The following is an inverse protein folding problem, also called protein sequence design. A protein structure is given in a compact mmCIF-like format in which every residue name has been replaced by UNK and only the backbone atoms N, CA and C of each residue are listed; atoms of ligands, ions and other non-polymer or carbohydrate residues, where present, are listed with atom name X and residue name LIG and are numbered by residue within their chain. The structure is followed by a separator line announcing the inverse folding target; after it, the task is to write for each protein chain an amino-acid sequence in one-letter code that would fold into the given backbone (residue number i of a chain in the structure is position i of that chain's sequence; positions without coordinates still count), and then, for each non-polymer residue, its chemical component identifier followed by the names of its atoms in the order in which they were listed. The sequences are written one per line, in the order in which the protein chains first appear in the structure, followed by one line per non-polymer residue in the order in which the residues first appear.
data_IF_863963320021
#
_entry.id   IF_863963320021
#
_cell.length_a   1.000
_cell.length_b   1.000
_cell.length_c   1.000
_cell.angle_alpha   90.00
_cell.angle_beta   90.00
_cell.angle_gamma   90.00
#
_symmetry.space_group_name_H-M   'P 1'
#
loop_
_entity.id
_entity.type
_entity.pdbx_description
1 polymer ?
#
# COMPACT_ATOMS: atom_id res chain seq x y z
N UNK A 1 -44.79 -25.09 5.36
CA UNK A 1 -44.31 -23.91 5.70
C UNK A 1 -42.32 -24.03 4.88
N UNK A 2 -41.73 -23.14 3.90
CA UNK A 2 -41.06 -23.40 2.92
C UNK A 2 -39.72 -22.89 3.02
N UNK A 3 -39.23 -23.44 3.14
CA UNK A 3 -37.24 -23.00 3.82
C UNK A 3 -36.65 -22.31 2.90
N UNK A 4 -36.50 -21.19 3.20
CA UNK A 4 -35.87 -19.94 2.58
C UNK A 4 -34.06 -20.03 3.01
N UNK A 5 -33.00 -21.32 2.35
CA UNK A 5 -31.65 -21.09 2.08
C UNK A 5 -31.20 -19.71 0.90
N UNK A 6 -31.46 -19.14 1.53
CA UNK A 6 -30.64 -17.96 0.78
C UNK A 6 -29.42 -17.73 0.94
N UNK A 7 -28.63 -18.76 0.53
CA UNK A 7 -26.81 -18.57 0.06
C UNK A 7 -26.72 -17.27 -0.88
N UNK A 8 -26.20 -16.24 -0.19
CA UNK A 8 -25.57 -15.08 -0.63
C UNK A 8 -24.53 -15.32 -0.80
N UNK A 9 -23.53 -16.19 -2.05
CA UNK A 9 -22.54 -15.97 -2.30
C UNK A 9 -21.98 -14.74 -3.12
N UNK A 10 -21.99 -13.83 -2.12
CA UNK A 10 -21.46 -12.57 -2.02
C UNK A 10 -19.42 -12.78 -2.47
N UNK A 11 -19.33 -13.24 -3.60
CA UNK A 11 -18.18 -13.02 -4.25
C UNK A 11 -18.20 -11.59 -4.69
N UNK A 12 -17.72 -10.41 -4.19
CA UNK A 12 -17.25 -8.94 -4.75
C UNK A 12 -16.54 -9.53 -5.95
N UNK A 13 -16.51 -8.28 -6.73
CA UNK A 13 -15.61 -8.37 -8.12
C UNK A 13 -14.09 -8.40 -7.58
N UNK A 14 -13.60 -9.40 -8.24
CA UNK A 14 -11.81 -9.77 -7.79
C UNK A 14 -11.51 -9.05 -8.84
N UNK A 15 -11.08 -7.83 -7.72
CA UNK A 15 -10.12 -6.94 -8.32
C UNK A 15 -9.10 -7.16 -8.78
N UNK A 16 -9.12 -6.87 -10.46
CA UNK A 16 -7.81 -7.32 -11.27
C UNK A 16 -6.78 -6.06 -10.66
N UNK A 17 -6.19 -6.20 -9.82
CA UNK A 17 -5.30 -4.92 -10.12
C UNK A 17 -3.78 -5.05 -10.66
N UNK A 18 -4.04 -4.95 -12.15
CA UNK A 18 -2.59 -4.64 -12.93
C UNK A 18 -2.59 -3.10 -12.69
N UNK A 19 -1.51 -2.32 -11.92
CA UNK A 19 -1.67 -1.24 -12.08
C UNK A 19 0.05 -1.11 -12.66
N UNK A 20 -0.46 -1.43 -14.36
CA UNK A 20 0.89 -0.96 -14.94
C UNK A 20 1.46 0.18 -14.65
N UNK A 21 2.74 -0.01 -14.44
CA UNK A 21 3.70 1.25 -13.77
C UNK A 21 4.98 1.41 -14.72
N UNK A 22 4.87 2.04 -15.51
CA UNK A 22 5.91 2.46 -16.67
C UNK A 22 6.66 3.03 -15.85
N UNK A 23 7.87 2.40 -15.73
CA UNK A 23 9.44 3.42 -15.16
C UNK A 23 9.63 4.31 -16.30
N UNK A 24 9.67 5.36 -15.93
CA UNK A 24 10.37 6.28 -16.80
C UNK A 24 11.74 6.00 -17.49
N UNK A 25 12.01 6.18 -18.81
CA UNK A 25 13.22 5.70 -19.35
C UNK A 25 14.88 6.38 -18.88
N UNK A 26 14.43 7.68 -18.95
CA UNK A 26 15.35 9.09 -18.13
C UNK A 26 15.82 8.44 -16.68
N UNK A 27 15.32 7.60 -16.22
CA UNK A 27 15.66 7.36 -14.71
C UNK A 27 16.87 6.13 -15.09
N UNK A 28 17.97 6.64 -14.17
CA UNK A 28 19.13 5.18 -13.90
C UNK A 28 18.60 4.07 -12.80
N UNK A 29 18.75 2.90 -13.04
CA UNK A 29 18.64 2.03 -12.01
C UNK A 29 18.10 2.05 -10.90
N UNK A 30 19.59 2.92 -10.40
CA UNK A 30 19.88 3.00 -8.96
C UNK A 30 18.81 4.52 -8.10
N UNK A 31 18.32 5.06 -9.24
CA UNK A 31 17.40 6.20 -9.14
C UNK A 31 16.30 5.45 -8.69
N UNK A 32 15.43 4.91 -9.43
CA UNK A 32 14.18 4.05 -9.62
C UNK A 32 14.58 2.69 -8.26
N UNK A 33 15.57 2.78 -7.89
CA UNK A 33 15.79 1.55 -6.32
C UNK A 33 15.37 2.57 -5.39
N UNK A 34 15.94 4.02 -5.59
CA UNK A 34 16.02 4.97 -4.55
C UNK A 34 14.55 5.40 -4.30
N UNK A 35 13.76 5.83 -5.35
CA UNK A 35 12.42 6.06 -5.41
C UNK A 35 11.61 5.24 -4.60
N UNK A 36 12.02 3.71 -5.42
CA UNK A 36 11.37 2.69 -4.56
C UNK A 36 11.41 2.46 -2.80
N UNK A 37 12.64 2.59 -2.60
CA UNK A 37 12.96 2.30 -0.97
C UNK A 37 11.89 3.90 -0.42
N UNK A 38 12.24 4.73 -1.09
CA UNK A 38 12.00 6.33 -0.52
C UNK A 38 10.17 5.79 -0.50
N UNK A 39 9.48 5.23 -1.54
CA UNK A 39 8.23 5.17 -1.28
C UNK A 39 8.07 4.54 -0.48
N UNK A 40 8.07 3.20 0.04
CA UNK A 40 7.77 2.51 0.73
C UNK A 40 8.24 2.46 2.44
N UNK A 41 9.13 3.59 2.42
CA UNK A 41 9.81 4.28 3.93
C UNK A 41 8.49 5.20 3.66
N UNK A 42 7.84 6.36 3.14
CA UNK A 42 6.98 7.24 3.27
C UNK A 42 5.50 6.32 3.59
N UNK A 43 5.19 5.24 2.74
CA UNK A 43 4.03 4.39 3.60
C UNK A 43 4.20 4.42 4.97
N UNK A 44 5.38 3.75 5.01
CA UNK A 44 5.66 3.07 6.60
C UNK A 44 5.35 3.99 7.46
N UNK A 45 5.90 5.38 7.49
CA UNK A 45 5.54 6.62 8.52
C UNK A 45 4.65 6.78 8.09
N UNK A 46 3.34 6.31 7.48
CA UNK A 46 1.71 6.74 7.68
C UNK A 46 1.65 8.62 6.82
N UNK A 47 0.82 8.77 7.06
CA UNK A 47 -0.20 10.51 7.03
C UNK A 47 0.19 10.92 8.17
N UNK A 48 0.93 10.99 8.14
CA UNK A 48 1.68 11.84 9.69
C UNK A 48 3.01 12.46 9.66
N UNK A 49 3.55 11.25 9.50
CA UNK A 49 5.33 11.17 9.58
C UNK A 49 6.10 12.32 9.33
N UNK A 50 6.99 13.42 9.42
CA UNK A 50 7.69 14.18 9.28
C UNK A 50 8.61 13.65 8.35
N UNK A 51 9.29 12.52 7.93
CA UNK A 51 10.24 11.77 7.24
C UNK A 51 10.19 12.43 5.36
N UNK A 52 9.04 12.25 4.76
CA UNK A 52 8.81 12.90 3.57
C UNK A 52 9.01 14.68 3.49
N UNK A 53 8.38 14.88 4.71
CA UNK A 53 8.69 16.85 4.69
C UNK A 53 10.16 17.22 5.02
N UNK A 54 10.91 16.57 5.99
CA UNK A 54 11.84 16.95 6.40
C UNK A 54 13.09 16.78 5.08
N UNK A 55 12.60 15.20 4.32
CA UNK A 55 13.78 15.05 3.64
C UNK A 55 13.26 16.09 2.39
N UNK A 56 12.21 16.06 1.70
CA UNK A 56 12.21 17.09 0.80
C UNK A 56 12.60 18.78 1.35
N UNK A 57 12.31 19.15 2.72
CA UNK A 57 12.94 20.17 3.21
C UNK A 57 14.98 20.22 2.81
N UNK A 58 15.71 19.32 3.05
CA UNK A 58 16.72 19.04 3.13
C UNK A 58 16.83 18.95 1.58
N UNK A 59 16.06 18.46 0.83
CA UNK A 59 16.68 18.46 -0.83
C UNK A 59 16.49 19.65 -1.69
N UNK A 60 15.65 20.54 -1.51
CA UNK A 60 15.12 21.77 -1.62
C UNK A 60 16.27 23.15 -1.34
N UNK A 61 17.04 22.72 -0.37
CA UNK A 61 18.00 23.52 0.08
C UNK A 61 19.44 23.21 -0.74
N UNK A 62 19.80 21.77 -1.14
CA UNK A 62 20.43 21.34 -2.47
C UNK A 62 19.86 20.94 -3.21
N UNK A 63 18.59 21.64 -4.22
CA UNK A 63 18.62 21.85 -5.24
C UNK A 63 19.11 22.08 -6.57
N UNK A 64 20.46 23.04 -6.16
CA UNK A 64 20.95 23.11 -7.27
C UNK A 64 22.01 22.34 -7.23
N UNK A 65 22.12 21.31 -6.57
CA UNK A 65 23.82 20.65 -6.53
C UNK A 65 23.09 19.59 -7.90
N UNK A 66 24.13 19.33 -8.84
CA UNK A 66 24.33 18.59 -9.90
C UNK A 66 24.15 16.76 -9.29
N UNK A 67 24.54 16.75 -8.13
CA UNK A 67 23.97 14.91 -7.59
C UNK A 67 22.80 15.48 -6.55
N UNK A 68 22.23 15.77 -6.76
CA UNK A 68 20.36 15.74 -6.01
C UNK A 68 20.03 14.71 -6.51
N UNK A 69 19.82 13.91 -5.48
CA UNK A 69 19.30 12.13 -5.53
C UNK A 69 17.82 12.36 -5.27
N UNK A 70 17.41 13.58 -4.29
CA UNK A 70 16.03 13.48 -4.35
C UNK A 70 14.76 14.15 -4.65
N UNK A 71 15.74 15.02 -6.14
CA UNK A 71 15.11 15.89 -6.77
C UNK A 71 13.33 15.58 -7.04
N UNK A 72 13.37 14.13 -7.50
CA UNK A 72 12.18 13.38 -7.50
C UNK A 72 10.85 13.78 -6.57
N UNK A 73 11.07 14.40 -5.33
CA UNK A 73 10.26 14.44 -4.17
C UNK A 73 9.65 16.17 -4.93
N UNK A 74 10.22 16.88 -5.35
CA UNK A 74 9.34 18.15 -5.87
C UNK A 74 8.72 17.74 -7.48
N UNK A 75 7.63 18.45 -6.96
CA UNK A 75 6.14 18.31 -8.03
C UNK A 75 6.52 18.88 -9.43
N UNK A 76 7.53 19.49 -9.44
CA UNK A 76 7.87 19.61 -11.03
C UNK A 76 9.25 19.02 -12.19
N UNK A 77 9.31 18.15 -10.85
CA UNK A 77 10.21 17.07 -11.20
C UNK A 77 9.53 15.96 -12.52
N UNK A 78 10.28 15.81 -13.54
CA UNK A 78 9.70 14.51 -14.22
C UNK A 78 9.35 13.71 -13.69
N UNK A 79 9.96 13.05 -12.62
CA UNK A 79 9.70 11.52 -12.01
C UNK A 79 8.74 11.52 -10.93
N UNK A 80 8.28 13.19 -10.62
CA UNK A 80 7.57 12.97 -9.46
C UNK A 80 6.06 12.13 -9.69
N UNK A 81 5.79 12.27 -10.48
CA UNK A 81 4.28 11.23 -11.17
C UNK A 81 4.83 9.67 -10.84
N UNK A 82 5.66 9.09 -11.49
CA UNK A 82 6.23 8.13 -11.02
C UNK A 82 6.18 7.95 -9.45
N UNK A 83 7.21 8.45 -8.61
CA UNK A 83 6.87 8.02 -7.11
C UNK A 83 5.85 8.26 -6.75
N UNK A 84 4.53 9.31 -6.94
CA UNK A 84 3.25 9.18 -6.26
C UNK A 84 2.89 7.76 -6.33
N UNK A 85 2.86 7.68 -7.91
CA UNK A 85 1.90 6.09 -8.46
C UNK A 85 3.06 5.13 -7.15
N UNK A 86 4.21 5.01 -7.08
CA UNK A 86 4.72 4.31 -6.45
C UNK A 86 3.99 3.91 -5.03
N UNK A 87 3.70 5.62 -4.35
CA UNK A 87 3.52 5.82 -2.94
C UNK A 87 1.99 4.88 -3.10
N UNK A 88 1.12 5.27 -3.82
CA UNK A 88 -0.52 5.25 -3.93
C UNK A 88 -0.62 3.30 -4.21
N UNK A 89 0.40 2.27 -4.75
CA UNK A 89 0.60 0.91 -4.72
C UNK A 89 0.98 0.61 -3.45
N UNK A 90 1.88 1.19 -3.01
CA UNK A 90 2.48 0.63 -1.95
C UNK A 90 1.37 0.58 -0.67
N UNK A 91 0.62 2.07 -0.37
CA UNK A 91 -0.69 1.76 0.54
C UNK A 91 -1.40 0.96 -0.14
N UNK A 92 -1.64 0.55 -0.99
CA UNK A 92 -2.65 -0.46 -1.64
C UNK A 92 -2.48 -1.91 -0.89
N UNK A 93 -1.09 -2.25 -1.10
CA UNK A 93 -0.81 -3.34 -0.69
C UNK A 93 -0.96 -3.83 0.85
N UNK A 94 0.08 -2.73 1.40
CA UNK A 94 -0.37 -2.55 2.75
C UNK A 94 -1.62 -2.57 3.50
N UNK A 95 -2.45 -2.29 2.98
CA UNK A 95 -3.83 -2.22 3.18
C UNK A 95 -4.42 -3.42 3.28
N UNK A 96 -3.71 -4.43 1.88
CA UNK A 96 -4.47 -5.57 1.58
C UNK A 96 -4.04 -6.63 2.78
N UNK A 97 -3.14 -6.53 2.98
CA UNK A 97 -2.19 -7.87 3.61
C UNK A 97 -2.77 -7.30 5.41
N UNK A 98 -3.24 -6.33 5.89
CA UNK A 98 -4.09 -5.92 7.56
C UNK A 98 -5.26 -6.61 6.80
N UNK A 99 -6.49 -6.33 5.90
CA UNK A 99 -7.38 -6.57 5.84
C UNK A 99 -7.44 -8.52 5.94
N UNK A 100 -6.49 -9.12 4.88
CA UNK A 100 -6.55 -10.61 4.95
C UNK A 100 -6.03 -11.23 6.16
N UNK A 101 -5.24 -10.45 7.03
CA UNK A 101 -5.05 -11.15 8.44
C UNK A 101 -5.88 -10.58 9.52
N UNK A 102 -6.86 -9.58 9.16
CA UNK A 102 -8.63 -9.38 9.73
C UNK A 102 -8.87 -10.92 9.71
N UNK A 103 -9.29 -11.52 8.02
CA UNK A 103 -9.87 -12.10 7.61
C UNK A 103 -9.71 -13.64 8.50
N UNK A 104 -8.27 -13.75 8.01
CA UNK A 104 -7.67 -14.86 8.75
C UNK A 104 -8.48 -15.30 10.28
N UNK A 105 -8.30 -14.06 11.14
CA UNK A 105 -8.52 -14.11 12.71
C UNK A 105 -9.79 -14.74 12.86
N UNK A 106 -10.82 -13.76 12.35
CA UNK A 106 -12.11 -14.10 12.40
C UNK A 106 -12.33 -15.23 11.90
N UNK A 107 -12.07 -16.30 10.78
CA UNK A 107 -12.36 -17.37 10.81
C UNK A 107 -11.72 -18.36 11.66
N UNK A 108 -10.85 -18.32 12.87
CA UNK A 108 -10.21 -18.68 13.65
C UNK A 108 -11.32 -18.87 15.03
N UNK A 109 -11.31 -17.93 15.37
CA UNK A 109 -12.70 -17.44 16.36
C UNK A 109 -13.99 -18.11 16.49
N UNK A 110 -14.23 -18.33 14.75
CA UNK A 110 -15.49 -18.90 14.65
C UNK A 110 -15.67 -20.34 14.84
N UNK A 111 -14.54 -21.12 14.43
CA UNK A 111 -14.11 -22.73 14.37
C UNK A 111 -14.20 -22.92 15.60
N UNK A 112 -13.78 -22.06 16.94
CA UNK A 112 -14.07 -22.42 18.16
C UNK A 112 -14.58 -22.24 19.04
N UNK A 113 -16.02 -21.56 18.20
CA UNK A 113 -17.15 -21.56 19.13
C UNK A 113 -18.47 -22.21 18.91
N UNK A 114 -18.05 -23.95 18.40
CA UNK A 114 -18.82 -24.68 17.56
C UNK A 114 -19.25 -25.55 18.85
N UNK A 115 -17.68 -26.30 19.29
CA UNK A 115 -17.79 -26.99 20.73
C UNK A 115 -18.09 -26.87 21.87
N UNK A 116 -18.49 -25.21 22.47
CA UNK A 116 -19.56 -25.09 23.75
C UNK A 116 -20.99 -25.38 23.75
N UNK A 117 -21.41 -25.65 22.90
CA UNK A 117 -22.97 -25.35 23.37
C UNK A 117 -23.84 -27.04 22.50
N UNK A 118 -23.37 -27.89 22.76
CA UNK A 118 -23.43 -29.21 22.51
C UNK A 118 -23.69 -30.42 24.05
N UNK A 119 -23.40 -29.48 25.05
CA UNK A 119 -23.86 -30.65 26.84
C UNK A 119 -24.68 -29.84 27.29
N UNK A 120 -25.74 -29.53 27.28
CA UNK A 120 -26.94 -28.94 27.86
C UNK A 120 -28.25 -29.20 26.81
N UNK A 121 -28.53 -30.96 27.18
CA UNK A 121 -29.81 -31.20 27.04
C UNK A 121 -30.30 -32.86 27.96
#
# INVERSE_FOLDING_TARGET
TNNNNNNNNNKGPILNYYTSLTVPITATPVQVEIMKLTAQFTVFNGKGGSFLRDLTQREWANSNSPNSIFGFLQPRHAHFAYFTTLVDIYRRLLAKNSTIAISKQQQRDDDTNIDNNTNKM
#
